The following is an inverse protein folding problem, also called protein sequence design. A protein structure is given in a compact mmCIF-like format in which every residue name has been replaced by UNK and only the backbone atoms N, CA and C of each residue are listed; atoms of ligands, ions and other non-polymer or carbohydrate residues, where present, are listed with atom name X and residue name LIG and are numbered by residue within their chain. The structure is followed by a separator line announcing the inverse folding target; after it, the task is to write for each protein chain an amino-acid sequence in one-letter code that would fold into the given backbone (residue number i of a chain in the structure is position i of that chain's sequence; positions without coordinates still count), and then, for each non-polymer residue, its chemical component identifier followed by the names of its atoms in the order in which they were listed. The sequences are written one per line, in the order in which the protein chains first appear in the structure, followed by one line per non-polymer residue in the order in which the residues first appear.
data_IF_362323805989
#
_entry.id   IF_362323805989
#
_cell.length_a   1.000
_cell.length_b   1.000
_cell.length_c   1.000
_cell.angle_alpha   90.00
_cell.angle_beta   90.00
_cell.angle_gamma   90.00
#
_symmetry.space_group_name_H-M   'P 1'
#
loop_
_entity.id
_entity.type
_entity.pdbx_description
1 polymer ?
#
# COMPACT_ATOMS: atom_id res chain seq x y z
N UNK A 1 2.62 -17.32 -45.19
CA UNK A 1 2.30 -18.23 -43.98
C UNK A 1 3.72 -17.27 -42.97
N UNK A 2 5.00 -17.11 -43.16
CA UNK A 2 6.16 -16.71 -42.05
C UNK A 2 5.61 -14.74 -41.71
N UNK A 3 5.17 -14.39 -42.53
CA UNK A 3 4.64 -13.22 -41.59
C UNK A 3 3.19 -13.07 -40.85
N UNK A 4 2.41 -14.23 -40.97
CA UNK A 4 1.20 -14.40 -40.12
C UNK A 4 1.94 -14.71 -38.94
N UNK A 5 2.41 -15.72 -38.88
CA UNK A 5 3.17 -16.35 -37.79
C UNK A 5 4.28 -15.05 -36.90
N UNK A 6 5.21 -14.47 -37.33
CA UNK A 6 5.63 -13.00 -37.05
C UNK A 6 4.64 -12.18 -36.04
N UNK A 7 3.37 -11.52 -36.58
CA UNK A 7 2.41 -11.40 -36.07
C UNK A 7 1.71 -11.88 -34.58
N UNK A 8 1.68 -12.86 -34.58
CA UNK A 8 0.96 -14.05 -34.03
C UNK A 8 2.25 -14.04 -32.59
N UNK A 9 3.41 -13.74 -32.79
CA UNK A 9 4.51 -13.74 -32.03
C UNK A 9 4.55 -12.58 -31.56
N UNK A 10 4.10 -11.54 -32.29
CA UNK A 10 4.60 -10.25 -31.21
C UNK A 10 3.19 -10.10 -30.87
N UNK A 11 1.98 -10.65 -31.10
CA UNK A 11 0.41 -10.18 -29.86
C UNK A 11 0.99 -11.17 -29.13
N UNK A 12 1.34 -12.70 -29.25
CA UNK A 12 1.70 -13.15 -27.91
C UNK A 12 2.59 -12.75 -26.98
N UNK A 13 3.76 -12.06 -27.35
CA UNK A 13 4.80 -11.00 -25.98
C UNK A 13 3.50 -9.66 -25.57
N UNK A 14 2.28 -9.44 -26.17
CA UNK A 14 2.07 -8.16 -25.70
C UNK A 14 1.22 -8.74 -24.50
N UNK A 15 0.50 -9.94 -24.70
CA UNK A 15 -0.35 -10.44 -23.78
C UNK A 15 0.28 -10.92 -22.58
N UNK A 16 1.76 -10.99 -22.37
CA UNK A 16 2.27 -11.08 -21.44
C UNK A 16 2.91 -10.17 -20.02
N UNK A 17 2.46 -9.64 -20.65
CA UNK A 17 2.94 -8.06 -20.07
C UNK A 17 2.16 -7.43 -18.85
N UNK A 18 0.68 -7.95 -18.97
CA UNK A 18 -0.10 -7.90 -18.03
C UNK A 18 -0.33 -8.63 -16.43
N UNK A 19 0.74 -8.21 -15.81
CA UNK A 19 1.11 -8.48 -14.44
C UNK A 19 0.18 -7.69 -13.87
N UNK A 20 -0.61 -8.75 -13.26
CA UNK A 20 -1.73 -7.85 -11.67
C UNK A 20 -0.97 -7.23 -11.15
N UNK A 21 -0.85 -5.75 -10.92
CA UNK A 21 -0.34 -4.84 -10.07
C UNK A 21 -1.70 -4.98 -8.70
N UNK A 22 -0.75 -5.68 -7.98
CA UNK A 22 -1.72 -6.05 -6.87
C UNK A 22 -1.62 -4.34 -6.19
N UNK A 23 -2.49 -3.60 -6.71
CA UNK A 23 -3.57 -2.56 -6.20
C UNK A 23 -3.13 -2.62 -4.44
N UNK A 24 -2.58 -1.95 -4.09
CA UNK A 24 -3.00 -1.25 -2.52
C UNK A 24 -3.92 -0.84 -2.20
N UNK A 25 -5.09 -1.15 -1.72
CA UNK A 25 -6.38 -0.59 -1.57
C UNK A 25 -5.16 1.03 -0.95
N UNK A 26 -6.24 2.31 -1.59
CA UNK A 26 -5.90 3.99 -0.84
C UNK A 26 -6.36 3.11 0.58
N UNK A 27 -5.73 3.52 1.91
CA UNK A 27 -5.96 3.86 3.43
C UNK A 27 -7.84 4.41 3.19
N UNK A 28 -7.77 6.03 2.52
CA UNK A 28 -9.27 6.54 2.56
C UNK A 28 -10.44 5.58 1.92
N UNK A 29 -9.86 4.42 1.19
CA UNK A 29 -10.91 3.68 0.63
C UNK A 29 -11.98 2.75 1.53
N UNK A 30 -11.23 2.76 2.30
CA UNK A 30 -11.68 1.40 3.67
C UNK A 30 -11.59 1.95 5.17
N UNK A 31 -10.70 2.97 5.58
CA UNK A 31 -10.81 3.83 7.01
C UNK A 31 -10.63 5.20 6.89
N UNK A 32 -11.45 5.51 7.69
CA UNK A 32 -12.02 6.88 7.84
C UNK A 32 -10.60 7.35 8.57
N UNK A 33 -9.81 8.75 7.60
CA UNK A 33 -8.62 9.50 8.06
C UNK A 33 -9.29 10.56 9.36
N UNK A 34 -10.70 11.03 9.39
CA UNK A 34 -11.32 12.37 9.85
C UNK A 34 -11.93 11.28 11.35
N UNK A 35 -11.86 10.40 11.69
CA UNK A 35 -12.33 9.49 13.00
C UNK A 35 -11.24 8.79 13.33
N UNK A 36 -10.14 9.49 13.54
CA UNK A 36 -8.73 8.91 15.04
C UNK A 36 -9.35 8.18 16.05
N UNK A 37 -9.32 6.80 16.87
CA UNK A 37 -8.86 6.38 17.69
C UNK A 37 -7.88 5.88 18.34
N UNK A 38 -7.78 5.90 19.79
CA UNK A 38 -7.26 5.93 20.57
C UNK A 38 -7.74 4.84 21.23
N UNK A 39 -7.21 3.12 21.33
CA UNK A 39 -7.87 1.86 22.03
C UNK A 39 -6.58 1.49 22.31
N UNK A 40 -7.36 1.17 23.57
CA UNK A 40 -6.19 0.11 24.74
C UNK A 40 -6.39 -1.39 24.87
N UNK A 41 -5.87 -2.24 24.44
CA UNK A 41 -6.13 -3.83 24.90
C UNK A 41 -5.77 -4.08 24.94
N UNK A 42 -5.70 -5.71 25.09
CA UNK A 42 -4.43 -6.82 25.41
C UNK A 42 -4.36 -7.85 23.89
N UNK A 43 -3.33 -7.56 23.52
CA UNK A 43 -2.82 -8.42 22.64
C UNK A 43 -3.63 -9.80 22.49
N UNK A 44 -4.65 -10.43 21.44
CA UNK A 44 -4.89 -11.98 21.79
C UNK A 44 -3.66 -13.01 20.11
N UNK A 45 -3.89 -11.99 19.20
CA UNK A 45 -3.00 -12.71 18.15
C UNK A 45 -2.02 -11.37 17.25
N UNK A 46 -0.76 -11.86 16.78
CA UNK A 46 0.18 -11.26 16.19
C UNK A 46 -0.05 -12.15 14.84
N UNK A 47 -0.74 -11.96 13.83
CA UNK A 47 -0.01 -12.22 12.38
C UNK A 47 0.73 -11.41 11.56
N UNK A 48 2.03 -11.90 11.67
CA UNK A 48 3.05 -11.17 10.88
C UNK A 48 3.40 -11.61 9.72
N UNK A 49 2.29 -11.32 8.20
CA UNK A 49 2.77 -12.01 7.21
C UNK A 49 2.62 -10.67 6.38
N UNK A 50 2.96 -10.90 5.06
CA UNK A 50 2.32 -10.37 3.86
C UNK A 50 1.34 -10.09 3.42
N UNK A 51 0.02 -9.07 2.90
CA UNK A 51 0.82 -7.90 2.62
C UNK A 51 1.08 -6.84 3.71
N UNK A 52 -0.15 -7.45 4.77
CA UNK A 52 0.06 -6.18 5.85
C UNK A 52 -0.16 -7.09 7.64
N UNK A 53 0.83 -6.60 8.25
CA UNK A 53 0.78 -7.03 9.96
C UNK A 53 -0.42 -7.12 10.02
N UNK A 54 -1.29 -8.09 11.09
CA UNK A 54 -2.26 -7.61 11.59
C UNK A 54 -2.07 -8.00 13.05
N UNK A 55 -2.46 -6.90 13.74
CA UNK A 55 -2.54 -7.40 15.89
C UNK A 55 -4.27 -7.45 15.80
N UNK A 56 -4.70 -8.25 16.59
CA UNK A 56 -5.78 -8.29 16.95
C UNK A 56 -5.93 -8.62 18.97
N UNK A 57 -6.46 -7.39 19.55
CA UNK A 57 -6.43 -7.54 20.47
C UNK A 57 -7.78 -6.97 21.43
N UNK A 58 -8.40 -7.36 22.79
CA UNK A 58 -9.37 -7.22 23.32
C UNK A 58 -9.31 -5.93 24.19
N UNK A 59 -10.22 -5.08 23.54
CA UNK A 59 -10.29 -3.80 24.04
C UNK A 59 -11.35 -3.57 25.18
N UNK A 60 -11.40 -2.97 26.26
CA UNK A 60 -12.70 -3.05 27.22
C UNK A 60 -13.12 -1.47 27.07
N UNK A 61 -14.65 -1.66 27.03
CA UNK A 61 -15.35 -0.34 26.87
C UNK A 61 -15.31 -0.03 28.61
N UNK A 62 -15.92 1.36 28.48
CA UNK A 62 -16.50 2.13 29.74
C UNK A 62 -16.75 0.88 31.06
N UNK A 63 -17.58 0.02 30.54
CA UNK A 63 -18.65 -1.07 31.21
C UNK A 63 -17.33 -2.11 31.83
N UNK A 64 -16.09 -2.47 30.96
CA UNK A 64 -15.27 -3.85 31.02
C UNK A 64 -15.56 -4.85 30.49
N UNK A 65 -16.49 -4.90 29.38
CA UNK A 65 -17.02 -5.48 28.65
C UNK A 65 -15.73 -5.81 27.53
N UNK A 66 -15.04 -7.04 27.31
CA UNK A 66 -14.40 -6.86 26.50
C UNK A 66 -14.75 -6.89 24.91
N UNK A 67 -13.99 -6.54 23.67
CA UNK A 67 -14.59 -6.70 22.29
C UNK A 67 -13.26 -6.84 21.55
N UNK A 68 -13.27 -7.47 20.81
CA UNK A 68 -12.13 -8.30 19.89
C UNK A 68 -12.14 -6.89 18.65
N UNK A 69 -10.75 -5.99 19.00
CA UNK A 69 -10.38 -5.37 17.60
C UNK A 69 -9.68 -6.13 16.59
N UNK A 70 -9.24 -5.92 15.42
CA UNK A 70 -8.04 -5.88 14.36
C UNK A 70 -7.67 -5.02 14.04
N UNK A 71 -6.35 -4.74 14.04
CA UNK A 71 -5.58 -3.10 13.85
C UNK A 71 -4.43 -3.97 12.53
N UNK A 72 -4.78 -3.22 11.45
CA UNK A 72 -4.12 -3.36 10.24
C UNK A 72 -3.05 -2.41 10.49
N UNK A 73 -1.62 -2.91 10.41
CA UNK A 73 -0.24 -2.41 9.84
C UNK A 73 0.51 -2.49 8.73
N UNK A 74 1.30 -1.71 8.44
CA UNK A 74 2.37 -2.03 7.34
C UNK A 74 2.82 -3.36 6.99
N UNK A 75 3.34 -3.29 5.77
CA UNK A 75 4.15 -4.74 5.76
C UNK A 75 5.10 -5.08 6.02
N UNK A 76 6.04 -6.27 6.25
CA UNK A 76 6.56 -6.60 7.03
C UNK A 76 7.95 -6.28 6.70
N UNK A 77 7.89 -6.11 5.63
CA UNK A 77 9.18 -5.86 4.91
C UNK A 77 9.39 -3.93 5.13
N UNK A 78 8.42 -3.21 5.26
CA UNK A 78 8.51 -2.12 5.38
C UNK A 78 8.66 -1.66 6.51
N UNK A 79 7.85 -2.57 7.69
CA UNK A 79 8.52 -2.06 9.06
C UNK A 79 9.82 -3.03 9.75
N UNK A 80 10.62 -3.94 9.45
CA UNK A 80 11.55 -4.44 9.71
C UNK A 80 12.73 -3.68 10.04
N UNK A 81 12.86 -2.33 8.93
CA UNK A 81 14.08 -1.66 8.85
C UNK A 81 13.73 -0.54 10.14
N UNK A 82 12.75 -0.31 10.59
CA UNK A 82 11.97 0.91 11.32
C UNK A 82 12.52 0.18 12.67
N UNK A 83 12.64 -0.90 12.99
CA UNK A 83 12.95 -2.08 14.10
C UNK A 83 11.91 -2.33 14.50
N UNK A 84 10.82 -3.12 14.05
CA UNK A 84 9.33 -4.26 14.47
C UNK A 84 10.27 -5.42 13.71
N UNK A 85 9.95 -6.24 14.72
CA UNK A 85 10.05 -7.70 14.15
C UNK A 85 8.58 -8.22 14.75
N UNK A 86 8.31 -9.80 14.46
CA UNK A 86 7.36 -10.56 14.75
C UNK A 86 7.36 -10.75 16.64
N UNK A 87 8.07 -10.34 17.09
CA UNK A 87 8.10 -10.49 18.61
C UNK A 87 8.27 -9.16 18.94
N UNK A 88 7.77 -8.03 18.94
CA UNK A 88 8.24 -6.49 18.93
C UNK A 88 6.87 -6.43 20.14
N UNK A 89 5.56 -7.07 19.75
CA UNK A 89 4.25 -7.39 20.60
C UNK A 89 4.09 -8.86 20.09
N UNK A 90 3.20 -9.28 21.65
CA UNK A 90 3.44 -10.61 21.81
C UNK A 90 1.91 -10.92 22.34
N UNK A 91 0.75 -12.08 22.03
CA UNK A 91 0.35 -12.49 22.91
C UNK A 91 0.07 -12.39 24.50
N UNK A 92 -0.38 -11.55 24.96
CA UNK A 92 -0.95 -11.01 26.53
C UNK A 92 -0.43 -9.68 26.43
N UNK A 93 0.30 -9.16 25.56
CA UNK A 93 0.73 -7.47 26.14
C UNK A 93 -0.21 -6.66 25.96
N UNK A 94 -0.34 -5.51 26.92
CA UNK A 94 -1.27 -4.84 27.01
C UNK A 94 -0.61 -2.99 26.47
N UNK A 95 -1.20 -2.85 25.41
CA UNK A 95 -0.86 -1.94 23.94
C UNK A 95 -2.01 -1.26 23.93
N UNK A 96 -1.44 0.58 23.46
CA UNK A 96 -2.11 1.61 23.05
C UNK A 96 -2.40 1.69 21.83
N UNK A 97 -3.32 1.78 20.93
CA UNK A 97 -3.26 1.36 19.46
C UNK A 97 -3.80 2.91 19.04
N UNK A 98 -3.01 3.52 18.10
CA UNK A 98 -3.59 5.32 17.62
C UNK A 98 -4.27 4.68 16.43
N UNK A 99 -5.51 5.06 15.70
CA UNK A 99 -5.63 4.45 14.60
C UNK A 99 -6.66 5.01 13.89
N UNK A 100 -7.19 4.40 12.24
CA UNK A 100 -8.17 5.37 11.89
C UNK A 100 -9.16 4.02 11.84
N UNK A 101 -10.46 4.28 12.56
CA UNK A 101 -11.73 3.28 12.15
C UNK A 101 -11.86 2.95 11.05
N UNK A 102 -12.69 1.80 10.44
CA UNK A 102 -13.39 1.32 9.20
C UNK A 102 -14.19 1.96 9.39
N UNK A 103 -14.59 2.40 8.21
CA UNK A 103 -15.92 3.01 7.56
C UNK A 103 -16.93 2.68 7.80
N UNK A 104 -17.07 1.04 7.88
CA UNK A 104 -18.02 0.08 7.92
C UNK A 104 -18.55 -0.27 9.11
N UNK A 105 -17.77 0.88 10.23
CA UNK A 105 -17.93 0.76 11.28
C UNK A 105 -18.03 -0.52 12.04
N UNK A 106 -16.86 -1.71 11.41
CA UNK A 106 -16.58 -3.06 12.13
C UNK A 106 -15.56 -2.49 13.24
N UNK A 107 -15.25 -3.07 13.98
CA UNK A 107 -13.99 -3.49 14.88
C UNK A 107 -12.40 -3.55 14.23
N UNK A 108 -12.69 -2.90 13.64
CA UNK A 108 -11.49 -3.11 12.31
C UNK A 108 -10.82 -1.90 12.21
N UNK A 109 -9.10 -1.36 12.08
CA UNK A 109 -8.81 -0.29 11.99
C UNK A 109 -7.40 -0.39 11.51
N UNK A 110 -7.27 1.18 10.91
CA UNK A 110 -5.56 1.18 10.24
C UNK A 110 -4.83 1.56 11.41
N UNK A 111 -3.85 0.95 11.79
CA UNK A 111 -3.04 1.32 13.20
C UNK A 111 -1.51 2.45 12.55
N UNK A 112 -2.01 3.44 13.46
CA UNK A 112 -0.57 4.29 12.60
C UNK A 112 0.85 4.20 13.37
N UNK A 113 0.21 3.94 15.04
CA UNK A 113 0.87 4.39 15.75
C UNK A 113 0.80 3.00 16.93
N UNK A 114 1.44 2.34 17.62
CA UNK A 114 1.47 1.50 18.72
C UNK A 114 2.32 1.71 19.66
N UNK A 115 1.63 2.21 21.14
CA UNK A 115 2.31 2.57 22.48
C UNK A 115 2.42 1.33 23.04
N UNK A 116 3.65 0.98 23.47
CA UNK A 116 4.31 -0.43 24.31
C UNK A 116 3.84 0.01 25.99
N UNK A 117 4.26 -1.37 26.55
CA UNK A 117 3.52 -1.17 27.75
C UNK A 117 5.01 -0.46 28.45
N UNK A 118 5.91 -0.55 27.63
CA UNK A 118 7.55 0.40 28.55
C UNK A 118 7.44 2.06 27.95
N UNK A 119 6.08 2.36 27.42
CA UNK A 119 5.58 3.69 26.99
C UNK A 119 6.49 4.08 25.64
N UNK A 120 7.31 3.28 24.94
CA UNK A 120 8.00 3.76 23.57
C UNK A 120 6.47 3.50 22.73
N UNK A 121 6.25 4.55 21.98
CA UNK A 121 5.82 4.65 20.99
C UNK A 121 6.43 4.44 19.57
N UNK A 122 5.93 3.28 18.56
CA UNK A 122 6.42 2.97 17.71
C UNK A 122 4.92 2.88 16.42
N UNK A 123 5.94 3.62 15.14
CA UNK A 123 5.16 3.88 13.64
C UNK A 123 4.77 2.05 13.07
N UNK A 124 3.54 1.93 12.74
CA UNK A 124 3.02 1.03 12.26
C UNK A 124 2.62 0.90 10.61
N UNK A 125 2.34 1.94 10.63
CA UNK A 125 1.80 2.54 9.10
C UNK A 125 2.86 2.61 8.24
N UNK A 126 2.58 2.53 6.96
CA UNK A 126 3.01 3.09 5.50
C UNK A 126 3.26 4.31 6.03
N UNK A 127 4.62 4.85 5.06
CA UNK A 127 4.92 6.55 5.32
C UNK A 127 3.79 7.08 4.10
N UNK A 128 2.98 6.77 2.93
CA UNK A 128 2.49 6.83 2.40
C UNK A 128 1.06 6.77 2.86
N UNK A 129 0.71 6.66 3.56
CA UNK A 129 -0.75 6.21 4.12
C UNK A 129 -0.84 8.15 5.30
N UNK A 130 0.49 7.80 5.71
CA UNK A 130 -0.11 9.12 6.89
C UNK A 130 -0.59 10.68 6.08
N UNK A 131 -0.36 10.51 4.81
CA UNK A 131 -1.07 11.51 4.10
C UNK A 131 -2.22 12.10 4.63
N UNK A 132 -3.34 11.73 6.01
CA UNK A 132 -4.23 12.86 5.87
C UNK A 132 -4.20 14.01 5.63
N UNK A 133 -5.22 14.87 5.80
CA UNK A 133 -5.15 16.54 5.29
C UNK A 133 -4.06 16.78 6.57
N UNK A 134 -2.64 17.39 6.47
CA UNK A 134 -1.72 17.98 7.06
C UNK A 134 -2.66 19.29 7.06
N UNK A 135 -2.81 19.64 8.19
CA UNK A 135 -2.52 20.82 8.61
C UNK A 135 -1.65 21.75 8.44
N UNK A 136 -1.43 22.65 8.08
CA UNK A 136 -0.57 23.89 6.89
C UNK A 136 0.77 23.83 7.94
N UNK A 137 1.45 23.28 7.21
CA UNK A 137 3.11 24.14 7.43
C UNK A 137 3.97 23.35 6.25
N UNK A 138 3.25 24.85 5.28
CA UNK A 138 3.99 25.26 3.65
C UNK A 138 5.47 24.57 4.38
N UNK A 139 6.33 24.00 3.84
CA UNK A 139 7.77 23.27 3.09
C UNK A 139 7.45 22.89 1.80
N UNK A 140 7.32 23.73 1.47
CA UNK A 140 7.66 23.49 -0.32
C UNK A 140 9.28 22.91 -0.91
N UNK A 141 8.90 21.40 -1.02
CA UNK A 141 9.64 20.71 -2.25
C UNK A 141 8.50 19.79 -2.90
N UNK A 142 8.38 20.38 -3.80
CA UNK A 142 7.89 19.26 -5.13
C UNK A 142 8.68 17.86 -5.23
N UNK A 143 8.13 16.76 -5.23
CA UNK A 143 8.75 15.63 -5.69
C UNK A 143 9.27 16.17 -7.51
N UNK A 144 10.55 15.95 -7.42
CA UNK A 144 10.50 16.06 -9.07
C UNK A 144 10.19 14.47 -9.82
N UNK A 145 8.80 14.13 -9.99
CA UNK A 145 8.65 13.18 -10.90
C UNK A 145 8.93 13.77 -12.24
N UNK A 146 10.31 13.32 -12.41
CA UNK A 146 10.59 13.79 -13.65
C UNK A 146 10.61 12.39 -14.54
N UNK A 147 9.38 11.28 -14.64
CA UNK A 147 9.19 9.95 -15.42
C UNK A 147 9.42 10.42 -16.97
N UNK A 148 10.48 9.79 -17.40
CA UNK A 148 10.81 10.20 -19.10
C UNK A 148 9.65 8.96 -19.46
N UNK A 149 8.71 8.36 -18.65
CA UNK A 149 8.31 7.25 -19.45
C UNK A 149 7.07 8.09 -20.63
N UNK A 150 6.18 9.08 -20.57
CA UNK A 150 6.00 9.61 -21.93
C UNK A 150 6.53 9.68 -22.76
N UNK A 151 7.81 10.02 -22.84
CA UNK A 151 9.23 10.42 -23.77
C UNK A 151 9.17 9.22 -24.86
N UNK A 152 9.38 8.05 -23.88
CA UNK A 152 9.73 6.96 -24.20
C UNK A 152 8.70 6.55 -24.91
N UNK A 153 7.43 6.54 -24.66
CA UNK A 153 6.14 6.18 -25.18
C UNK A 153 6.12 6.69 -26.65
N UNK A 154 6.42 8.05 -27.18
CA UNK A 154 6.21 8.95 -27.65
C UNK A 154 7.51 8.60 -28.84
N UNK A 155 8.31 8.22 -28.64
CA UNK A 155 9.36 7.67 -29.40
C UNK A 155 9.08 6.37 -30.32
N UNK A 156 9.06 5.54 -29.35
CA UNK A 156 8.24 4.23 -29.71
C UNK A 156 7.06 4.22 -30.96
N UNK A 157 6.00 5.32 -30.68
CA UNK A 157 5.34 5.21 -31.70
C UNK A 157 5.54 5.96 -32.87
N UNK A 158 6.76 6.94 -32.77
CA UNK A 158 7.20 7.37 -34.20
C UNK A 158 8.08 6.48 -35.28
N UNK A 159 8.91 5.59 -34.14
CA UNK A 159 9.64 4.35 -34.73
C UNK A 159 8.81 3.62 -35.48
N UNK A 160 7.42 3.19 -35.15
CA UNK A 160 6.39 2.26 -35.53
C UNK A 160 6.02 2.86 -36.89
N UNK A 161 5.61 4.45 -36.96
CA UNK A 161 4.55 4.88 -38.22
C UNK A 161 6.07 5.43 -38.62
N UNK A 162 7.72 5.93 -38.94
CA UNK A 162 7.74 6.25 -39.65
C UNK A 162 8.70 4.37 -40.27
N UNK A 163 8.73 3.44 -39.74
CA UNK A 163 8.55 1.82 -40.47
C UNK A 163 7.76 1.50 -41.52
N UNK A 164 6.58 1.74 -40.98
CA UNK A 164 5.31 1.53 -41.91
C UNK A 164 5.49 2.41 -43.61
N UNK A 165 5.84 3.72 -43.20
CA UNK A 165 6.12 4.63 -44.52
C UNK A 165 7.25 4.20 -45.16
N UNK A 166 8.23 4.03 -44.49
CA UNK A 166 9.53 3.70 -45.74
C UNK A 166 9.47 2.17 -46.30
N UNK A 167 8.59 1.14 -45.92
CA UNK A 167 7.83 -0.33 -46.19
C UNK A 167 7.31 -0.03 -47.48
N UNK A 168 6.60 0.72 -47.30
CA UNK A 168 5.67 1.42 -48.17
C UNK A 168 6.13 2.11 -49.98
N UNK A 169 7.27 2.86 -49.53
CA UNK A 169 8.01 3.56 -50.38
C UNK A 169 8.87 2.50 -51.56
N UNK A 170 9.87 1.69 -50.37
CA UNK A 170 10.65 0.43 -50.98
C UNK A 170 9.78 -0.68 -51.93
N UNK A 171 8.35 -0.32 -51.86
CA UNK A 171 7.55 -1.17 -53.00
C UNK A 171 7.11 -0.89 -53.96
N UNK A 172 7.04 0.52 -54.44
CA UNK A 172 6.72 1.25 -55.44
C UNK A 172 7.79 2.03 -56.58
N UNK A 173 9.14 1.36 -56.48
CA UNK A 173 10.63 1.71 -57.49
C UNK A 173 10.89 0.38 -57.89
#
# INVERSE_FOLDING_TARGET
MRNRLRLMLISLGLAAVSLPILAHHPLSSEFNANKPVTLTGTVTNVDWNAPHVNISADVKNASGQATNWKFEGANPDTLTPNGWNSTTVKKGDTVTFHAYRAKDGSNFASARSVTLANGRTMVISDAQEDSGPAADTQTTSLPSTSSNAPLVGLIGLIALFGGFTARRFARVS
#
